data_IF_789624733693
#
_entry.id   IF_789624733693
#
_cell.length_a   1.000
_cell.length_b   1.000
_cell.length_c   1.000
_cell.angle_alpha   90.00
_cell.angle_beta   90.00
_cell.angle_gamma   90.00
#
_symmetry.space_group_name_H-M   'P 1'
#
loop_
_entity.id
_entity.type
_entity.pdbx_description
1 polymer ?
#
# COMPACT_ATOMS: atom_id res chain seq x y z
N UNK A 1 -6.93 9.67 -2.89
CA UNK A 1 -8.37 10.79 -3.70
C UNK A 1 -9.57 9.69 -3.42
N UNK A 2 -9.53 8.47 -4.20
CA UNK A 2 -10.76 7.75 -3.83
C UNK A 2 -11.49 8.01 -2.62
N UNK A 3 -10.58 7.40 -0.98
CA UNK A 3 -10.92 7.59 -0.03
C UNK A 3 -11.49 8.83 0.43
N UNK A 4 -10.86 9.91 -0.12
CA UNK A 4 -11.01 11.67 0.45
C UNK A 4 -13.10 11.55 -0.46
N UNK A 5 -12.88 11.73 -1.82
CA UNK A 5 -14.15 10.90 -1.67
C UNK A 5 -15.26 10.38 -1.16
N UNK A 6 -14.50 9.34 -0.61
CA UNK A 6 -15.57 8.81 -0.07
C UNK A 6 -15.95 8.97 1.20
N UNK A 7 -14.52 9.93 2.17
CA UNK A 7 -15.30 10.48 3.29
C UNK A 7 -16.36 11.94 3.02
N UNK A 8 -16.26 12.46 1.96
CA UNK A 8 -16.95 13.27 1.29
C UNK A 8 -18.78 13.27 1.21
N UNK A 9 -18.21 12.24 0.15
CA UNK A 9 -19.84 11.68 -0.43
C UNK A 9 -20.86 10.72 0.59
N UNK A 10 -19.94 10.11 1.63
CA UNK A 10 -20.89 9.08 2.44
C UNK A 10 -21.97 9.29 3.10
N UNK A 11 -21.47 11.07 4.45
CA UNK A 11 -22.02 11.22 5.13
C UNK A 11 -23.42 11.85 4.30
N UNK A 12 -22.82 12.16 3.33
CA UNK A 12 -24.81 13.11 2.32
C UNK A 12 -25.35 12.05 2.30
N UNK A 13 -24.82 10.66 1.64
CA UNK A 13 -25.56 9.62 1.16
C UNK A 13 -26.18 9.20 2.28
N UNK A 14 -25.72 9.53 3.14
CA UNK A 14 -26.17 8.46 4.30
C UNK A 14 -27.82 8.70 5.03
N UNK A 15 -27.44 10.03 5.31
CA UNK A 15 -28.55 11.21 5.46
C UNK A 15 -29.57 11.45 4.56
N UNK A 16 -29.37 11.19 3.53
CA UNK A 16 -30.31 12.21 2.71
C UNK A 16 -30.90 10.57 1.60
N UNK A 17 -29.99 9.24 1.88
CA UNK A 17 -30.74 7.84 1.13
C UNK A 17 -30.35 6.74 1.82
N UNK A 18 -29.84 7.00 3.26
CA UNK A 18 -29.91 5.82 4.58
C UNK A 18 -28.69 4.77 3.81
N UNK A 19 -28.20 3.65 4.81
CA UNK A 19 -26.97 2.91 4.64
C UNK A 19 -27.59 1.90 3.31
N UNK A 20 -28.50 1.42 3.03
CA UNK A 20 -28.53 0.58 1.61
C UNK A 20 -28.52 1.36 0.46
N UNK A 21 -28.54 2.47 0.37
CA UNK A 21 -28.57 3.23 -1.13
C UNK A 21 -27.22 3.49 -1.26
N UNK A 22 -26.02 3.26 -0.23
CA UNK A 22 -24.70 4.33 -0.16
C UNK A 22 -24.15 2.64 -1.13
N UNK A 23 -24.33 1.47 -0.50
CA UNK A 23 -24.00 0.38 -1.35
C UNK A 23 -24.32 0.29 -2.76
N UNK A 24 -25.40 0.34 -3.10
CA UNK A 24 -26.04 0.35 -4.58
C UNK A 24 -25.28 1.77 -5.42
N UNK A 25 -24.85 2.92 -4.84
CA UNK A 25 -24.67 4.38 -5.58
C UNK A 25 -23.04 3.54 -5.67
N UNK A 26 -21.85 3.16 -4.46
CA UNK A 26 -20.78 2.60 -5.03
C UNK A 26 -20.57 2.00 -6.11
N UNK A 27 -21.61 0.34 -6.45
CA UNK A 27 -21.54 -0.08 -6.76
C UNK A 27 -21.92 -0.21 -8.17
N UNK A 28 -22.96 1.17 -8.25
CA UNK A 28 -23.36 1.82 -9.89
C UNK A 28 -22.00 2.25 -10.22
N UNK A 29 -21.41 3.17 -9.21
CA UNK A 29 -20.28 3.76 -9.69
C UNK A 29 -19.11 3.02 -10.31
N UNK A 30 -18.75 2.34 -9.68
CA UNK A 30 -18.07 1.14 -10.11
C UNK A 30 -18.39 0.36 -11.51
N UNK A 31 -19.31 0.07 -11.30
CA UNK A 31 -19.91 -0.62 -12.93
C UNK A 31 -19.88 0.01 -13.89
N UNK A 32 -20.05 1.42 -13.80
CA UNK A 32 -20.55 2.20 -15.00
C UNK A 32 -18.05 2.47 -15.18
N UNK A 33 -17.56 2.57 -14.24
CA UNK A 33 -16.31 2.54 -14.38
C UNK A 33 -15.75 1.51 -15.18
N UNK A 34 -16.30 -0.14 -15.53
CA UNK A 34 -15.74 -0.92 -15.85
C UNK A 34 -16.23 -0.79 -17.29
N UNK A 35 -16.95 0.02 -17.55
CA UNK A 35 -17.14 0.21 -19.31
C UNK A 35 -16.11 0.35 -19.67
N UNK A 36 -15.63 1.71 -19.58
CA UNK A 36 -14.47 2.45 -19.86
C UNK A 36 -12.89 1.71 -19.52
N UNK A 37 -13.37 0.59 -18.54
CA UNK A 37 -11.66 0.04 -18.35
C UNK A 37 -11.92 -1.13 -19.08
N UNK A 38 -12.73 -1.83 -19.54
CA UNK A 38 -13.13 -3.03 -20.24
C UNK A 38 -12.53 -2.64 -21.95
N UNK A 39 -13.28 -1.35 -22.04
CA UNK A 39 -12.57 -0.69 -23.56
C UNK A 39 -11.40 0.42 -23.73
N UNK A 40 -10.49 0.05 -22.85
CA UNK A 40 -9.56 1.06 -22.72
C UNK A 40 -8.17 -0.26 -22.62
N UNK A 41 -8.23 -0.74 -21.01
CA UNK A 41 -7.21 -1.64 -20.94
C UNK A 41 -6.73 -2.46 -21.79
N UNK A 42 -5.58 -2.99 -21.82
CA UNK A 42 -4.49 -3.94 -22.55
C UNK A 42 -3.99 -4.48 -21.61
N UNK A 43 -3.04 -5.52 -21.89
CA UNK A 43 -2.05 -6.36 -20.89
C UNK A 43 -0.55 -5.96 -21.40
N UNK A 44 -0.20 -4.98 -22.89
CA UNK A 44 1.22 -4.76 -22.59
C UNK A 44 0.97 -3.78 -23.39
N UNK A 45 1.85 -2.53 -23.58
CA UNK A 45 2.37 -1.35 -24.02
C UNK A 45 2.23 -1.08 -25.34
N UNK A 46 2.89 -1.92 -25.98
CA UNK A 46 2.74 -2.71 -27.43
C UNK A 46 1.82 -2.88 -28.09
N UNK A 47 0.36 -4.06 -27.26
CA UNK A 47 -1.13 -3.97 -27.39
C UNK A 47 -1.46 -2.27 -27.00
N UNK A 48 -0.90 -1.62 -26.09
CA UNK A 48 -1.53 -0.37 -26.31
C UNK A 48 -1.27 1.12 -27.40
N UNK A 49 -0.11 0.95 -27.63
CA UNK A 49 0.24 1.33 -28.96
C UNK A 49 -0.24 1.10 -30.52
N UNK A 50 -0.27 -0.39 -30.15
CA UNK A 50 -1.20 -0.57 -31.56
C UNK A 50 -3.06 -0.44 -31.75
N UNK A 51 -3.28 -0.22 -30.25
CA UNK A 51 -5.15 -0.08 -30.28
C UNK A 51 -5.09 1.43 -30.38
N UNK A 52 -3.56 2.68 -29.67
CA UNK A 52 -4.34 3.91 -29.78
C UNK A 52 -3.54 4.40 -31.55
N UNK A 53 -2.88 3.92 -31.96
CA UNK A 53 -2.01 3.80 -33.62
C UNK A 53 -3.49 3.28 -34.42
N UNK A 54 -4.26 2.62 -34.45
CA UNK A 54 -5.19 1.79 -35.40
C UNK A 54 -4.55 0.65 -36.25
N UNK A 55 -3.44 0.31 -35.82
CA UNK A 55 -2.52 -0.35 -36.44
C UNK A 55 -3.50 -1.78 -36.78
N UNK A 56 -3.38 -2.02 -37.41
CA UNK A 56 -4.29 -3.58 -38.11
C UNK A 56 -3.65 -4.78 -37.07
N UNK A 57 -4.11 -5.90 -36.41
CA UNK A 57 -3.97 -6.48 -36.25
C UNK A 57 -3.57 -7.38 -37.12
N UNK A 58 -1.89 -7.56 -37.45
CA UNK A 58 -1.25 -8.50 -37.93
C UNK A 58 -1.64 -9.70 -37.81
N UNK A 59 -2.43 -10.54 -38.26
CA UNK A 59 -3.13 -12.27 -38.35
C UNK A 59 -2.67 -12.45 -36.94
N UNK A 60 -3.33 -11.97 -35.91
CA UNK A 60 -3.16 -13.25 -34.70
C UNK A 60 -4.08 -14.59 -35.13
N UNK A 61 -2.77 -15.67 -35.70
CA UNK A 61 -3.70 -16.68 -36.41
C UNK A 61 -4.40 -17.08 -35.11
N UNK A 62 -5.65 -17.49 -35.32
CA UNK A 62 -6.48 -18.25 -34.53
C UNK A 62 -5.41 -19.81 -34.21
N UNK A 63 -4.69 -19.45 -33.06
CA UNK A 63 -3.96 -20.36 -32.64
C UNK A 63 -4.89 -21.29 -32.06
N UNK A 64 -5.44 -22.01 -32.81
CA UNK A 64 -6.05 -23.28 -32.37
C UNK A 64 -5.09 -24.08 -31.97
N UNK A 65 -5.25 -24.31 -30.79
CA UNK A 65 -4.46 -25.43 -30.08
C UNK A 65 -4.42 -26.52 -30.84
N UNK A 66 -3.50 -26.94 -31.19
CA UNK A 66 -3.63 -28.71 -32.11
C UNK A 66 -3.95 -29.72 -31.21
N UNK A 67 -3.48 -29.62 -29.94
CA UNK A 67 -3.47 -30.75 -29.27
C UNK A 67 -4.79 -30.44 -28.32
N UNK A 68 -5.22 -29.64 -28.39
CA UNK A 68 -6.55 -29.55 -27.31
C UNK A 68 -8.32 -29.22 -28.06
N UNK A 69 -8.13 -28.67 -29.54
CA UNK A 69 -9.49 -28.72 -30.34
C UNK A 69 -10.52 -27.48 -30.12
N UNK A 70 -9.96 -26.76 -28.79
CA UNK A 70 -10.86 -25.42 -28.42
C UNK A 70 -10.03 -24.53 -28.95
N UNK A 71 -10.94 -23.22 -29.23
CA UNK A 71 -10.91 -21.76 -29.27
C UNK A 71 -10.12 -21.04 -28.31
N UNK A 72 -8.91 -20.98 -28.94
CA UNK A 72 -7.69 -20.01 -27.64
C UNK A 72 -8.83 -18.44 -27.53
N UNK A 73 -9.21 -18.25 -28.05
CA UNK A 73 -9.94 -17.47 -27.65
C UNK A 73 -10.87 -16.89 -26.53
N UNK A 74 -11.96 -18.32 -26.04
CA UNK A 74 -12.58 -18.29 -25.04
C UNK A 74 -12.00 -18.21 -23.88
N UNK A 75 -12.54 -17.29 -23.21
CA UNK A 75 -12.83 -16.35 -21.58
C UNK A 75 -12.21 -18.05 -21.13
N UNK A 76 -12.40 -19.21 -20.91
CA UNK A 76 -11.69 -20.36 -20.32
C UNK A 76 -10.32 -20.46 -21.13
N UNK A 77 -10.03 -20.62 -21.97
CA UNK A 77 -8.49 -20.87 -22.58
C UNK A 77 -7.64 -19.47 -22.10
N UNK A 78 -7.99 -18.10 -22.12
CA UNK A 78 -7.53 -17.10 -21.81
C UNK A 78 -7.23 -17.52 -20.16
N UNK A 79 -8.21 -17.60 -19.36
CA UNK A 79 -7.86 -18.19 -17.20
C UNK A 79 -7.13 -19.19 -17.51
N UNK A 80 -7.21 -20.60 -18.78
CA UNK A 80 -6.15 -21.56 -18.12
C UNK A 80 -4.41 -21.04 -18.24
N UNK A 81 -4.57 -20.09 -19.51
CA UNK A 81 -2.76 -19.92 -20.58
C UNK A 81 -2.75 -18.79 -19.37
N UNK A 82 -3.11 -18.19 -18.98
CA UNK A 82 -3.22 -16.80 -17.41
C UNK A 82 -2.47 -18.02 -16.35
N UNK A 83 -3.62 -18.48 -16.23
CA UNK A 83 -3.06 -19.64 -14.87
C UNK A 83 -1.65 -20.39 -14.92
N UNK A 84 -1.76 -21.21 -16.29
CA UNK A 84 -0.12 -21.56 -16.26
C UNK A 84 0.78 -20.95 -16.42
N UNK A 85 1.06 -19.93 -16.95
CA UNK A 85 1.93 -18.80 -16.85
C UNK A 85 2.42 -18.18 -15.61
N UNK A 86 1.12 -18.09 -14.69
CA UNK A 86 1.54 -17.46 -13.66
C UNK A 86 2.11 -18.77 -12.04
N UNK A 87 1.84 -20.23 -12.78
CA UNK A 87 2.15 -21.31 -11.79
C UNK A 87 3.66 -21.43 -12.55
N UNK A 88 4.07 -21.06 -14.25
CA UNK A 88 5.24 -21.33 -14.54
C UNK A 88 6.68 -20.24 -13.83
N UNK A 89 5.60 -19.13 -13.98
CA UNK A 89 6.59 -17.86 -12.90
C UNK A 89 6.96 -18.57 -11.79
N UNK A 90 5.78 -18.91 -11.01
CA UNK A 90 6.43 -19.32 -9.37
C UNK A 90 6.83 -20.61 -9.16
N UNK A 91 6.94 -21.82 -10.51
CA UNK A 91 8.15 -22.71 -10.13
C UNK A 91 9.18 -22.58 -10.47
N UNK A 92 9.78 -21.79 -11.55
CA UNK A 92 10.99 -21.60 -12.18
C UNK A 92 11.76 -19.75 -11.09
N UNK A 93 10.66 -19.49 -10.04
CA UNK A 93 10.61 -18.31 -8.91
C UNK A 93 12.01 -18.68 -8.24
N UNK A 94 13.14 -18.43 -7.62
CA UNK A 94 14.20 -18.57 -7.10
C UNK A 94 13.74 -18.07 -5.58
N UNK A 95 13.09 -18.24 -5.10
CA UNK A 95 12.32 -18.15 -4.17
C UNK A 95 12.86 -18.43 -2.44
N UNK A 96 14.10 -19.73 -2.25
CA UNK A 96 14.89 -19.64 -1.40
C UNK A 96 15.79 -18.65 -1.26
N UNK A 97 16.32 -18.03 -2.64
CA UNK A 97 16.88 -17.09 -2.47
C UNK A 97 17.04 -16.11 -2.20
N UNK A 98 15.63 -15.34 -3.41
CA UNK A 98 14.84 -13.94 -2.85
C UNK A 98 14.61 -14.35 -1.25
N UNK A 99 14.20 -15.45 -0.43
CA UNK A 99 13.94 -15.40 1.18
C UNK A 99 14.94 -15.22 1.54
N UNK A 100 16.51 -15.32 1.24
CA UNK A 100 17.64 -15.68 2.43
C UNK A 100 18.33 -13.64 1.75
N UNK A 101 17.86 -13.28 0.57
CA UNK A 101 18.31 -11.94 0.45
C UNK A 101 17.96 -10.93 1.63
N UNK A 102 19.21 -10.15 1.93
CA UNK A 102 19.22 -8.85 3.03
C UNK A 102 18.33 -7.99 2.46
N UNK A 103 18.42 -7.61 0.89
CA UNK A 103 16.84 -6.74 0.75
C UNK A 103 15.76 -7.29 0.54
N UNK A 104 15.64 -7.92 -0.07
CA UNK A 104 14.09 -8.84 0.39
C UNK A 104 13.50 -8.97 1.74
N UNK A 105 14.42 -9.00 2.74
CA UNK A 105 14.49 -9.22 4.39
C UNK A 105 14.14 -7.99 4.72
N UNK A 106 15.13 -6.92 4.46
CA UNK A 106 14.60 -5.50 4.63
C UNK A 106 13.58 -5.04 4.13
N UNK A 107 12.79 -5.14 2.72
CA UNK A 107 11.77 -4.61 2.25
C UNK A 107 10.63 -5.58 3.03
N UNK A 108 10.77 -6.69 3.48
CA UNK A 108 9.65 -7.68 4.43
C UNK A 108 9.22 -6.62 5.36
N UNK A 109 10.16 -6.78 6.22
CA UNK A 109 10.24 -5.95 7.55
C UNK A 109 9.79 -4.52 7.65
N UNK A 110 10.14 -3.62 6.82
CA UNK A 110 9.47 -2.15 6.23
C UNK A 110 8.10 -2.71 5.86
N UNK A 111 7.85 -3.26 5.03
CA UNK A 111 6.30 -4.12 4.86
C UNK A 111 5.68 -4.15 5.84
N UNK A 112 5.82 -4.98 6.78
CA UNK A 112 5.03 -5.57 7.99
C UNK A 112 5.40 -4.17 9.00
N UNK A 113 6.04 -3.53 9.21
CA UNK A 113 6.40 -2.32 10.38
C UNK A 113 4.74 -1.09 9.51
N UNK A 114 4.89 -1.22 8.27
CA UNK A 114 3.92 -0.39 7.46
C UNK A 114 2.87 -0.41 7.89
N UNK A 115 2.07 -2.19 7.46
CA UNK A 115 1.00 -2.24 7.83
C UNK A 115 0.69 -2.61 9.13
N UNK A 116 1.20 -2.59 10.10
CA UNK A 116 1.10 -2.72 11.49
C UNK A 116 0.72 -1.08 11.72
N UNK A 117 1.60 -0.18 11.55
CA UNK A 117 1.12 1.35 11.72
C UNK A 117 -0.08 1.66 10.97
N UNK A 118 -0.11 0.98 9.63
CA UNK A 118 -1.26 1.41 9.03
C UNK A 118 -3.34 0.70 9.65
N UNK A 119 -2.76 -0.45 10.26
CA UNK A 119 -3.94 -1.20 10.66
C UNK A 119 -4.40 -0.89 11.73
N UNK A 120 -3.25 -0.30 12.83
CA UNK A 120 -3.69 0.20 14.24
C UNK A 120 -4.12 1.37 14.29
N UNK A 121 -3.90 2.38 12.84
CA UNK A 121 -4.49 3.35 12.75
C UNK A 121 -6.11 3.13 12.50
N UNK A 122 -6.41 2.48 11.23
CA UNK A 122 -7.35 2.12 10.88
C UNK A 122 -8.63 1.13 11.69
N UNK A 123 -7.84 0.38 12.85
CA UNK A 123 -8.60 -0.33 13.60
C UNK A 123 -9.31 0.63 15.03
N UNK A 124 -8.15 1.50 15.90
CA UNK A 124 -8.50 1.80 16.81
C UNK A 124 -8.37 3.34 16.86
N UNK A 125 -8.35 4.31 15.22
CA UNK A 125 -8.21 5.96 16.01
C UNK A 125 -9.57 6.27 16.19
N UNK A 126 -10.71 5.91 15.62
CA UNK A 126 -11.88 6.02 16.53
C UNK A 126 -11.86 5.88 17.91
N UNK A 127 -12.11 4.75 18.57
CA UNK A 127 -11.71 4.47 19.75
C UNK A 127 -10.66 5.14 20.47
N UNK A 128 -9.38 5.71 20.14
CA UNK A 128 -8.82 6.86 20.82
C UNK A 128 -9.23 8.01 20.70
N UNK A 129 -10.09 8.27 20.29
CA UNK A 129 -10.63 10.19 19.93
C UNK A 129 -12.01 10.02 21.14
N UNK A 130 -12.69 8.83 21.35
CA UNK A 130 -13.93 8.52 21.86
C UNK A 130 -13.33 8.39 23.51
N UNK A 131 -12.35 7.93 23.83
CA UNK A 131 -11.81 7.12 24.91
C UNK A 131 -10.91 8.93 25.58
N UNK A 132 -10.17 9.45 24.67
CA UNK A 132 -9.18 10.69 25.41
C UNK A 132 -10.25 11.43 25.21
N UNK A 133 -11.44 11.76 24.25
CA UNK A 133 -11.66 13.48 23.74
C UNK A 133 -12.93 13.49 24.16
N UNK A 134 -13.42 12.04 24.01
CA UNK A 134 -15.09 12.13 24.28
C UNK A 134 -15.68 12.60 22.61
N UNK A 135 -15.19 12.58 22.13
CA UNK A 135 -15.30 13.37 20.34
C UNK A 135 -16.47 12.02 20.16
N UNK A 136 -17.56 12.75 19.78
CA UNK A 136 -18.63 11.61 18.56
C UNK A 136 -18.26 11.67 17.63
N UNK A 137 -18.74 10.53 16.39
CA UNK A 137 -18.49 9.64 15.26
C UNK A 137 -18.08 11.01 14.33
N UNK A 138 -19.01 11.84 14.47
CA UNK A 138 -19.61 13.15 13.18
C UNK A 138 -18.36 14.10 13.52
N UNK A 139 -18.08 14.08 14.63
CA UNK A 139 -16.98 14.91 14.73
C UNK A 139 -15.44 15.15 13.79
N UNK A 140 -15.37 13.46 14.65
CA UNK A 140 -14.14 12.34 14.05
C UNK A 140 -14.36 12.50 12.60
N UNK A 141 -15.33 12.71 11.84
CA UNK A 141 -15.44 11.60 10.63
C UNK A 141 -14.48 13.53 9.89
N UNK A 142 -14.81 14.84 10.16
CA UNK A 142 -13.72 16.04 9.60
C UNK A 142 -12.58 15.69 9.80
N UNK A 143 -12.35 15.36 11.27
CA UNK A 143 -11.01 15.11 11.46
C UNK A 143 -10.06 13.85 10.49
N UNK A 144 -10.90 12.66 9.96
CA UNK A 144 -10.68 11.80 9.32
C UNK A 144 -10.16 11.77 8.02
N UNK A 145 -10.44 12.82 7.33
CA UNK A 145 -10.26 13.32 6.32
C UNK A 145 -8.86 13.66 6.04
N UNK A 146 -7.96 14.82 7.19
CA UNK A 146 -6.38 14.69 6.96
C UNK A 146 -5.69 14.15 6.74
N UNK A 147 -5.56 12.78 7.20
CA UNK A 147 -4.59 11.85 6.98
C UNK A 147 -4.51 11.53 5.95
N UNK A 148 -5.47 11.45 5.19
CA UNK A 148 -6.21 11.00 3.76
C UNK A 148 -5.80 11.77 3.11
N UNK A 149 -5.76 13.44 2.90
CA UNK A 149 -4.98 14.20 2.76
C UNK A 149 -3.36 14.10 2.09
N UNK A 150 -3.02 14.60 3.53
CA UNK A 150 -1.38 14.47 3.89
C UNK A 150 -0.98 13.10 3.27
N UNK A 151 -1.58 11.94 3.48
CA UNK A 151 -0.78 10.62 2.32
C UNK A 151 -0.67 10.88 0.96
N UNK A 152 -1.76 11.36 0.36
CA UNK A 152 -2.04 11.38 -1.06
C UNK A 152 -1.32 12.64 -1.74
N UNK A 153 -0.65 13.95 -0.68
CA UNK A 153 -0.44 14.65 -1.41
C UNK A 153 1.55 14.65 -0.33
N UNK A 154 1.72 13.60 -0.04
CA UNK A 154 3.28 13.27 0.66
C UNK A 154 3.62 12.40 -0.65
N UNK A 155 2.74 11.04 -1.08
CA UNK A 155 2.75 10.24 -1.84
C UNK A 155 3.19 10.88 -3.23
N UNK A 156 2.32 12.18 -3.75
CA UNK A 156 2.72 12.12 -4.89
C UNK A 156 4.45 12.85 -4.55
N UNK A 157 4.48 14.07 -3.78
CA UNK A 157 5.45 14.67 -3.98
C UNK A 157 6.86 13.26 -3.16
N UNK A 158 6.47 12.42 -2.77
CA UNK A 158 7.26 11.13 -2.35
C UNK A 158 7.97 10.76 -4.39
N UNK A 159 7.05 10.73 -5.19
CA UNK A 159 7.36 9.90 -6.34
C UNK A 159 8.47 11.38 -7.02
N UNK A 160 7.62 12.45 -6.90
CA UNK A 160 8.35 13.66 -7.79
C UNK A 160 9.86 13.87 -7.23
N UNK A 161 9.86 14.00 -6.25
CA UNK A 161 11.14 14.26 -5.86
C UNK A 161 12.07 13.15 -5.74
N UNK A 162 11.56 12.22 -5.77
CA UNK A 162 12.37 10.67 -5.81
C UNK A 162 13.08 10.77 -7.47
N UNK A 163 11.58 10.51 -8.10
CA UNK A 163 12.22 10.68 -9.63
C UNK A 163 13.09 11.94 -10.14
N UNK A 164 13.01 12.86 -9.36
CA UNK A 164 13.83 14.18 -9.71
C UNK A 164 15.78 13.74 -9.55
N UNK A 165 15.94 12.88 -8.24
CA UNK A 165 16.83 12.91 -7.88
C UNK A 165 17.74 11.74 -8.73
N UNK A 166 17.05 10.19 -8.89
CA UNK A 166 17.31 9.60 -9.88
C UNK A 166 17.32 10.35 -10.92
N UNK A 167 16.62 11.24 -11.77
CA UNK A 167 17.08 11.59 -12.82
C UNK A 167 18.28 12.21 -13.30
N UNK A 168 18.77 13.03 -12.07
CA UNK A 168 19.84 13.89 -11.66
C UNK A 168 21.27 12.72 -11.15
N UNK A 169 20.92 11.03 -11.36
CA UNK A 169 22.14 10.51 -11.30
C UNK A 169 22.12 9.99 -9.73
N UNK A 170 21.79 10.48 -8.71
CA UNK A 170 21.67 9.85 -7.48
C UNK A 170 21.65 8.27 -7.57
N UNK A 171 22.41 7.99 -6.44
CA UNK A 171 22.69 6.43 -6.09
C UNK A 171 21.12 6.00 -5.89
N UNK A 172 21.21 5.03 -6.49
CA UNK A 172 19.31 4.47 -6.17
C UNK A 172 19.40 3.61 -4.64
N UNK A 173 20.24 3.25 -4.00
CA UNK A 173 20.05 2.36 -2.70
C UNK A 173 20.25 3.49 -2.01
N UNK A 174 21.22 4.61 -2.14
CA UNK A 174 20.54 5.85 -1.03
C UNK A 174 19.14 6.59 -0.97
N UNK A 175 18.77 6.96 -2.25
CA UNK A 175 17.54 7.14 -2.04
C UNK A 175 16.33 6.32 -1.61
N UNK A 176 16.33 4.98 -2.15
CA UNK A 176 15.56 3.91 -1.48
C UNK A 176 15.47 4.09 0.07
N UNK A 177 17.21 4.33 0.89
CA UNK A 177 17.49 3.99 2.13
C UNK A 177 16.87 5.61 2.90
N UNK A 178 16.91 6.38 2.47
CA UNK A 178 16.48 8.53 2.39
C UNK A 178 14.51 8.12 2.93
N UNK A 179 14.32 7.54 1.74
CA UNK A 179 12.84 7.78 1.46
C UNK A 179 11.91 6.91 2.28
N UNK A 180 12.45 5.13 2.67
CA UNK A 180 12.36 4.26 3.19
C UNK A 180 12.19 4.96 4.95
N UNK A 181 13.61 5.64 5.68
CA UNK A 181 13.50 6.29 6.50
C UNK A 181 13.04 7.40 6.65
N UNK A 182 13.00 8.28 5.50
CA UNK A 182 11.90 9.22 6.35
C UNK A 182 10.07 8.40 6.05
N UNK A 183 9.42 7.10 5.42
CA UNK A 183 8.46 6.49 5.95
C UNK A 183 8.64 5.43 7.03
N UNK A 184 9.07 5.73 7.89
CA UNK A 184 9.66 5.04 9.14
C UNK A 184 9.67 5.70 10.53
N UNK A 185 10.49 6.41 9.74
CA UNK A 185 11.18 7.36 11.20
C UNK A 185 10.46 8.70 11.51
N UNK A 186 9.49 9.15 10.12
CA UNK A 186 8.77 10.34 10.30
C UNK A 186 7.64 9.59 11.32
N UNK A 187 7.00 8.63 10.82
CA UNK A 187 5.81 7.72 11.88
C UNK A 187 5.90 7.71 12.98
N UNK A 188 7.48 7.46 13.58
CA UNK A 188 7.78 7.09 14.75
C UNK A 188 8.19 8.25 15.47
N UNK A 189 8.87 9.33 15.08
CA UNK A 189 9.07 10.79 15.73
C UNK A 189 7.35 10.98 16.51
N UNK A 190 6.48 11.17 15.10
CA UNK A 190 5.12 11.76 15.56
C UNK A 190 4.50 10.31 16.60
N UNK A 191 4.40 9.45 16.28
CA UNK A 191 3.82 8.22 17.32
C UNK A 191 4.83 8.65 18.92
N UNK A 192 6.20 8.31 18.54
CA UNK A 192 6.85 8.85 19.83
C UNK A 192 6.84 9.91 20.67
N UNK A 193 6.08 11.06 19.97
CA UNK A 193 5.36 12.10 20.68
C UNK A 193 4.56 11.86 20.96
N UNK A 194 4.09 11.30 20.59
CA UNK A 194 2.02 10.93 21.57
C UNK A 194 2.30 10.34 22.30
N UNK A 195 3.31 9.24 22.15
CA UNK A 195 3.59 8.66 23.54
C UNK A 195 4.46 8.88 25.06
N UNK A 196 5.01 10.10 24.47
CA UNK A 196 5.89 10.80 25.71
C UNK A 196 4.62 11.67 26.25
N UNK A 197 3.61 12.52 25.44
CA UNK A 197 2.25 13.31 25.76
C UNK A 197 1.67 13.39 25.21
N UNK A 198 0.31 13.08 25.41
CA UNK A 198 -0.98 13.26 24.65
C UNK A 198 -1.59 14.32 24.57
N UNK A 199 -1.44 15.17 23.73
CA UNK A 199 -2.38 16.87 24.34
C UNK A 199 -3.42 16.41 24.54
N UNK A 200 -3.66 17.44 25.77
CA UNK A 200 -5.28 18.12 25.96
C UNK A 200 -6.22 18.32 24.52
N UNK A 201 -5.46 19.11 23.87
CA UNK A 201 -5.89 19.71 22.38
C UNK A 201 -5.96 18.18 21.63
N UNK A 202 -7.44 18.20 20.91
CA UNK A 202 -7.56 16.67 20.19
C UNK A 202 -7.16 17.11 18.51
N UNK A 203 -7.12 18.21 18.67
CA UNK A 203 -6.69 18.45 17.37
C UNK A 203 -5.18 18.91 17.14
N UNK A 204 -4.32 18.70 17.87
CA UNK A 204 -2.93 18.65 18.28
C UNK A 204 -2.73 17.40 18.18
N UNK A 205 -3.01 16.12 18.91
CA UNK A 205 -3.11 14.90 18.18
C UNK A 205 -3.14 14.00 17.11
N UNK A 206 -4.46 14.96 16.47
CA UNK A 206 -5.09 14.98 15.32
C UNK A 206 -3.81 14.92 13.93
N UNK A 207 -3.45 16.35 14.24
CA UNK A 207 -2.18 16.41 13.67
C UNK A 207 -0.77 16.04 13.87
N UNK A 208 -0.76 15.09 14.87
CA UNK A 208 0.26 14.12 14.75
C UNK A 208 0.29 12.80 14.28
N UNK A 209 -1.05 12.26 14.44
CA UNK A 209 -1.49 11.26 13.22
C UNK A 209 -1.58 11.65 11.54
N UNK A 210 -1.95 12.62 11.75
CA UNK A 210 -1.68 13.02 9.71
C UNK A 210 -0.72 13.19 9.90
N UNK A 211 0.03 13.76 10.22
CA UNK A 211 1.83 13.65 10.16
C UNK A 211 2.31 12.33 9.80
N UNK A 212 2.36 11.37 10.88
CA UNK A 212 2.46 9.98 10.67
C UNK A 212 2.02 9.43 9.65
N UNK A 213 0.71 9.70 9.15
CA UNK A 213 0.27 8.97 7.57
C UNK A 213 1.07 9.47 6.45
N UNK A 214 1.14 10.84 6.88
CA UNK A 214 1.96 11.98 5.41
C UNK A 214 3.85 11.15 5.62
N UNK A 215 3.80 11.30 6.58
CA UNK A 215 5.63 10.69 6.52
C UNK A 215 5.55 8.93 5.58
N UNK A 216 4.37 8.20 6.31
CA UNK A 216 4.34 6.98 6.01
C UNK A 216 4.06 7.22 4.11
N UNK A 217 3.54 8.06 3.66
CA UNK A 217 3.29 8.29 1.78
C UNK A 217 4.57 7.46 1.44
N UNK A 218 6.08 7.96 2.23
CA UNK A 218 7.16 7.69 1.24
C UNK A 218 7.50 6.97 1.14
N UNK A 219 7.09 5.75 1.73
CA UNK A 219 6.93 4.13 1.77
C UNK A 219 7.02 3.60 0.30
N UNK A 220 6.42 4.54 -0.36
CA UNK A 220 6.08 4.27 -2.19
C UNK A 220 6.91 4.15 -2.68
N UNK A 221 8.06 5.50 -2.49
CA UNK A 221 9.33 5.82 -3.12
C UNK A 221 10.19 4.99 -2.06
N UNK A 222 10.00 4.48 -1.29
CA UNK A 222 11.19 3.22 -0.47
C UNK A 222 11.12 2.02 -0.98
N UNK A 223 10.46 1.28 0.12
CA UNK A 223 10.22 0.01 -0.80
C UNK A 223 9.38 -0.87 -1.59
N UNK A 224 8.05 0.29 -1.78
CA UNK A 224 7.56 0.31 -2.72
C UNK A 224 7.63 -0.06 -3.84
N UNK A 225 8.80 1.20 -4.80
CA UNK A 225 9.43 1.16 -6.06
C UNK A 225 10.35 -0.01 -5.71
N UNK A 226 11.19 -0.55 -4.87
CA UNK A 226 12.14 -1.18 -4.57
C UNK A 226 11.72 -2.45 -5.02
N UNK A 227 10.85 -3.45 -5.37
CA UNK A 227 10.01 -4.46 -5.61
C UNK A 227 10.51 -4.76 -7.18
N UNK A 228 10.60 -3.60 -7.91
CA UNK A 228 10.46 -3.76 -9.34
C UNK A 228 11.75 -3.93 -9.39
N UNK A 229 12.48 -3.09 -8.99
CA UNK A 229 14.54 -2.74 -9.44
C UNK A 229 15.25 -4.00 -9.09
N UNK A 230 14.24 -4.88 -7.37
CA UNK A 230 15.49 -5.82 -6.96
C UNK A 230 14.75 -7.11 -8.02
N UNK A 231 13.93 -7.19 -8.46
CA UNK A 231 13.23 -8.54 -9.04
C UNK A 231 13.20 -8.62 -10.83
N UNK A 232 13.34 -7.46 -11.43
CA UNK A 232 13.06 -6.70 -12.42
C UNK A 232 11.37 -6.95 -13.45
N UNK A 233 11.00 -6.78 -14.24
CA UNK A 233 9.47 -7.38 -14.51
C UNK A 233 8.89 -8.47 -14.67
N UNK A 234 10.11 -9.61 -14.89
CA UNK A 234 9.15 -10.88 -14.44
C UNK A 234 8.91 -11.38 -12.87
N UNK A 235 9.67 -10.98 -11.82
CA UNK A 235 9.74 -11.65 -10.54
C UNK A 235 8.91 -10.12 -9.71
N UNK A 236 8.99 -9.38 -9.80
CA UNK A 236 8.69 -7.86 -9.21
C UNK A 236 7.12 -8.18 -8.53
N UNK A 237 5.92 -8.62 -9.47
CA UNK A 237 4.68 -9.13 -8.18
C UNK A 237 4.81 -10.46 -7.73
N UNK A 238 5.76 -11.48 -7.84
CA UNK A 238 5.70 -12.27 -6.84
C UNK A 238 6.90 -11.77 -5.58
N UNK A 239 7.59 -10.95 -5.73
CA UNK A 239 8.44 -10.41 -5.05
C UNK A 239 7.96 -9.25 -4.40
N UNK A 240 6.67 -8.86 -4.71
CA UNK A 240 5.83 -7.93 -3.88
C UNK A 240 5.09 -8.62 -2.84
N UNK A 241 4.74 -9.57 -3.56
CA UNK A 241 3.53 -10.51 -2.82
C UNK A 241 4.08 -11.40 -1.80
N UNK A 242 5.55 -11.66 -1.22
CA UNK A 242 6.42 -12.69 -0.77
C UNK A 242 6.48 -11.56 0.57
N UNK A 243 6.70 -9.91 0.03
CA UNK A 243 6.86 -8.86 1.19
C UNK A 243 5.59 -8.68 1.81
N UNK A 244 4.74 -8.36 1.09
CA UNK A 244 2.92 -8.52 1.32
C UNK A 244 2.63 -9.18 2.27
N UNK A 245 2.79 -10.39 2.15
CA UNK A 245 1.71 -11.77 2.41
C UNK A 245 2.25 -11.61 4.12
N UNK A 246 3.70 -11.55 4.66
CA UNK A 246 4.00 -11.97 5.47
C UNK A 246 3.58 -10.05 6.66
N UNK A 247 3.40 -9.46 5.89
CA UNK A 247 3.09 -7.91 6.49
C UNK A 247 1.49 -7.78 6.68
N UNK A 248 0.71 -8.14 6.12
CA UNK A 248 -0.46 -8.39 6.56
C UNK A 248 -0.90 -9.12 7.48
N UNK A 249 -0.36 -10.38 7.40
CA UNK A 249 -0.27 -11.20 9.08
C UNK A 249 0.05 -10.58 10.31
N UNK A 250 1.74 -9.65 9.89
CA UNK A 250 1.86 -9.35 11.13
C UNK A 250 0.78 -7.74 11.51
N UNK A 251 0.52 -6.99 10.37
CA UNK A 251 -0.49 -5.87 11.07
C UNK A 251 -1.33 -6.40 11.98
N UNK A 252 -2.49 -7.24 11.23
CA UNK A 252 -3.48 -7.91 11.90
C UNK A 252 -3.17 -8.43 13.49
N UNK A 253 -2.23 -9.35 13.01
CA UNK A 253 -1.45 -9.14 14.79
C UNK A 253 -1.19 -8.09 15.78
N UNK A 254 -0.75 -7.04 15.05
CA UNK A 254 -0.09 -5.75 15.88
C UNK A 254 -1.45 -5.38 16.39
N UNK A 255 -2.78 -4.93 15.15
CA UNK A 255 -4.17 -4.83 15.94
C UNK A 255 -4.47 -5.83 16.98
N UNK A 256 -4.56 -6.82 17.31
CA UNK A 256 -4.72 -7.38 18.34
C UNK A 256 -4.33 -7.19 19.62
N UNK A 257 -2.41 -6.84 19.60
CA UNK A 257 -1.32 -6.94 20.75
C UNK A 257 -1.94 -5.43 21.06
N UNK A 258 -2.45 -4.13 20.20
CA UNK A 258 -2.72 -3.21 20.21
C UNK A 258 -3.93 -3.18 21.65
N UNK A 259 -5.07 -4.17 21.11
CA UNK A 259 -6.36 -4.62 22.26
C UNK A 259 -6.04 -5.15 22.88
N UNK A 260 -5.27 -5.91 23.29
CA UNK A 260 -4.69 -6.35 24.65
C UNK A 260 -4.35 -5.51 25.60
N UNK A 261 -3.34 -4.35 24.75
CA UNK A 261 -2.26 -3.85 25.61
C UNK A 261 -3.74 -2.83 26.62
N UNK A 262 -4.37 -1.99 25.77
CA UNK A 262 -5.73 -1.06 26.08
C UNK A 262 -6.25 -1.64 26.82
N UNK A 263 -7.29 -3.47 26.71
CA UNK A 263 -7.98 -4.11 27.76
C UNK A 263 -7.34 -4.51 29.06
N UNK A 264 -5.67 -3.91 29.20
CA UNK A 264 -4.67 -4.57 30.55
C UNK A 264 -4.65 -3.34 31.34
N UNK A 265 -4.39 -1.88 30.63
CA UNK A 265 -3.45 -0.67 31.10
C UNK A 265 -4.48 0.38 31.00
N UNK A 266 -5.36 0.24 29.89
CA UNK A 266 -6.34 1.23 29.67
C UNK A 266 -5.08 2.60 29.04
N UNK A 267 -3.98 2.36 28.74
CA UNK A 267 -2.95 3.28 28.28
C UNK A 267 -2.99 3.62 27.05
N UNK A 268 -3.03 4.04 26.58
CA UNK A 268 -2.56 4.93 24.78
C UNK A 268 -1.15 5.20 24.63
N UNK A 269 -0.47 5.53 25.68
CA UNK A 269 0.99 6.22 25.54
C UNK A 269 1.78 4.80 25.31
N UNK A 270 1.73 3.70 26.03
CA UNK A 270 2.05 2.63 25.71
C UNK A 270 1.80 1.84 24.13
N UNK A 271 0.23 2.40 23.63
CA UNK A 271 0.28 1.81 21.85
C UNK A 271 1.07 2.19 21.46
N UNK A 272 1.24 3.67 21.61
CA UNK A 272 2.05 4.86 20.59
C UNK A 272 3.42 4.38 20.45
N UNK A 273 3.75 4.01 21.59
CA UNK A 273 5.45 3.93 22.21
C UNK A 273 5.44 2.46 21.46
N UNK A 274 4.63 1.38 21.43
CA UNK A 274 5.11 0.48 20.70
C UNK A 274 4.99 0.61 19.02
N UNK A 275 4.25 1.40 18.54
CA UNK A 275 3.70 1.70 17.38
C UNK A 275 4.85 2.25 16.60
N UNK A 276 5.68 3.11 17.43
CA UNK A 276 6.71 4.29 17.34
C UNK A 276 8.17 3.40 17.19
N UNK A 277 8.41 2.55 18.51
CA UNK A 277 9.80 1.49 18.19
C UNK A 277 9.70 0.71 17.34
N UNK A 278 8.25 0.27 16.78
CA UNK A 278 8.38 -1.22 15.72
C UNK A 278 9.02 -0.46 14.40
N UNK A 279 8.36 0.99 14.38
CA UNK A 279 9.33 2.31 12.79
C UNK A 279 10.36 2.23 13.02
N UNK A 280 10.90 2.36 14.34
CA UNK A 280 12.36 2.51 14.51
C UNK A 280 13.25 1.43 14.30
N UNK A 281 12.88 0.30 14.43
CA UNK A 281 13.58 -0.63 14.30
C UNK A 281 13.23 -1.26 12.76
N UNK A 282 12.34 -0.93 12.20
CA UNK A 282 11.96 -1.73 10.69
C UNK A 282 13.12 -0.65 10.16
N UNK A 283 12.84 0.43 10.21
CA UNK A 283 14.02 1.86 9.87
C UNK A 283 15.49 1.56 9.64
N UNK A 284 15.74 1.42 10.51
CA UNK A 284 17.45 0.77 11.37
C UNK A 284 17.86 -0.43 10.41
N UNK A 285 16.84 -1.41 10.35
CA UNK A 285 16.80 -2.27 9.40
C UNK A 285 17.23 -2.57 8.36
N UNK A 286 16.20 -1.62 7.58
CA UNK A 286 16.02 -1.24 6.11
C UNK A 286 17.49 -0.26 5.65
N UNK A 287 17.61 0.95 6.53
CA UNK A 287 18.93 1.75 5.97
C UNK A 287 20.05 0.92 6.25
N UNK A 288 20.06 -0.09 6.99
CA UNK A 288 21.78 -0.87 6.85
C UNK A 288 21.78 -1.99 6.40
N UNK A 289 20.66 -2.71 6.11
CA UNK A 289 20.98 -3.83 5.11
C UNK A 289 20.24 -3.75 3.61
N UNK A 290 19.58 -2.94 2.77
CA UNK A 290 18.91 -2.65 1.93
C UNK A 290 19.83 -2.19 0.83
N UNK A 291 19.96 -2.37 -0.23
CA UNK A 291 20.78 -2.44 -1.42
C UNK A 291 19.89 -2.35 -2.73
N UNK A 292 19.88 -1.67 -3.83
CA UNK A 292 19.30 -1.62 -4.72
C UNK A 292 19.51 -2.87 -6.04
N UNK A 293 20.83 -2.87 -6.01
CA UNK A 293 21.85 -4.16 -6.94
C UNK A 293 20.65 -4.93 -7.11
N UNK A 294 19.93 -5.35 -8.23
CA UNK A 294 19.22 -6.38 -8.65
C UNK A 294 19.58 -7.81 -8.42
N UNK A 295 18.95 -8.60 -8.00
CA UNK A 295 19.70 -9.77 -7.50
C UNK A 295 18.80 -11.09 -8.19
N UNK A 296 17.66 -10.90 -9.32
CA UNK A 296 17.14 -12.18 -9.99
C UNK A 296 16.78 -11.58 -11.34
N UNK A 297 17.03 -12.84 -12.17
CA UNK A 297 16.95 -12.98 -13.37
C UNK A 297 16.01 -13.98 -13.76
#
# INVERSE_FOLDING_TARGET
>A
MGTISAYLASPVILDSFGWRNLFFIYGAVGSLWLVPWLSLATDTPEEAERKRLSLPVDNVKQVVDEESGKDANSIQAIWRATTEEGAKIINEAPLKEMLKSNGVRAMAIAHAASNWGLYNNLAWSPTFYSEQYGLNVKESALFSILPSIAGATCGILSALVADKFIAEGADLTLIRRIFQGIGLLGPATCLLTLAHDIPEAPIAAQLLLTGSVGFQAFNAAGFGAASQEKAGDRWAGLLYSLTSLPGVAFGSIGVYITGRILDSTGQWDLVFGLNGIVNVIAAAYFITFYESKKEFD
#
